data_IF_298399762566
#
_entry.id   IF_298399762566
#
_cell.length_a   1.000
_cell.length_b   1.000
_cell.length_c   1.000
_cell.angle_alpha   90.00
_cell.angle_beta   90.00
_cell.angle_gamma   90.00
#
_symmetry.space_group_name_H-M   'P 1'
#
loop_
_entity.id
_entity.type
_entity.pdbx_description
1 polymer ?
#
# COMPACT_ATOMS: atom_id res chain seq x y z
N UNK A 1 -8.74 -3.25 -9.37
CA UNK A 1 -9.22 -4.54 -9.66
C UNK A 1 -8.62 -5.03 -8.39
N UNK A 2 -9.69 -5.92 -8.00
CA UNK A 2 -9.19 -6.63 -6.66
C UNK A 2 -8.28 -7.02 -6.26
N UNK A 3 -7.14 -7.61 -5.15
CA UNK A 3 -5.65 -7.86 -5.95
C UNK A 3 -5.85 -9.09 -5.86
N UNK A 4 -5.26 -9.70 -7.42
CA UNK A 4 -5.52 -11.20 -7.03
C UNK A 4 -4.68 -12.02 -6.42
N UNK A 5 -5.47 -13.01 -6.27
CA UNK A 5 -4.89 -14.02 -5.53
C UNK A 5 -4.43 -15.47 -6.00
N UNK A 6 -3.11 -16.25 -5.52
CA UNK A 6 -2.70 -18.13 -5.35
C UNK A 6 -4.03 -18.77 -6.03
N UNK A 7 -4.21 -19.42 -7.23
CA UNK A 7 -5.24 -20.23 -7.25
C UNK A 7 -5.23 -21.43 -5.98
N UNK A 8 -3.83 -22.41 -6.52
CA UNK A 8 -3.76 -23.28 -5.90
C UNK A 8 -2.49 -23.44 -5.20
N UNK A 9 -1.83 -24.48 -4.24
CA UNK A 9 -0.58 -24.44 -4.29
C UNK A 9 0.20 -25.03 -4.92
N UNK A 10 0.55 -25.12 -6.03
CA UNK A 10 1.31 -25.46 -6.72
C UNK A 10 1.94 -23.93 -7.73
N UNK A 11 0.76 -23.09 -8.10
CA UNK A 11 1.02 -21.66 -8.58
C UNK A 11 2.15 -21.13 -7.09
N UNK A 12 1.60 -21.05 -6.26
CA UNK A 12 2.46 -20.22 -4.87
C UNK A 12 3.96 -21.27 -4.95
N UNK A 13 3.98 -22.08 -4.65
CA UNK A 13 5.09 -22.90 -4.71
C UNK A 13 5.99 -22.38 -5.71
N UNK A 14 5.45 -22.82 -7.37
CA UNK A 14 5.97 -22.47 -8.56
C UNK A 14 6.45 -20.63 -8.45
N UNK A 15 5.98 -19.89 -8.03
CA UNK A 15 6.36 -18.67 -8.13
C UNK A 15 7.43 -18.04 -6.97
N UNK A 16 7.84 -18.80 -5.56
CA UNK A 16 8.50 -18.91 -4.83
C UNK A 16 9.70 -19.88 -5.24
N UNK A 17 9.96 -21.08 -6.12
CA UNK A 17 11.12 -21.42 -6.87
C UNK A 17 11.68 -20.10 -8.00
N UNK A 18 10.67 -19.62 -8.66
CA UNK A 18 10.59 -18.71 -9.66
C UNK A 18 11.47 -17.74 -9.10
N UNK A 19 11.41 -16.92 -8.07
CA UNK A 19 11.84 -15.82 -7.57
C UNK A 19 13.14 -16.48 -6.76
N UNK A 20 13.53 -17.40 -6.44
CA UNK A 20 14.89 -18.17 -5.56
C UNK A 20 15.76 -18.19 -6.70
N UNK A 21 15.20 -18.92 -7.86
CA UNK A 21 15.64 -19.15 -9.49
C UNK A 21 16.34 -17.48 -9.91
N UNK A 22 15.48 -16.33 -9.60
CA UNK A 22 15.95 -14.99 -10.48
C UNK A 22 16.90 -14.28 -9.92
N UNK A 23 16.80 -14.66 -8.28
CA UNK A 23 17.76 -13.78 -7.26
C UNK A 23 19.21 -14.56 -7.29
N UNK A 24 18.87 -15.97 -7.41
CA UNK A 24 20.45 -17.11 -7.94
C UNK A 24 21.29 -16.78 -9.11
N UNK A 25 20.01 -16.00 -10.43
CA UNK A 25 20.59 -15.54 -11.42
C UNK A 25 21.07 -14.30 -11.18
N UNK A 26 21.10 -13.62 -10.09
CA UNK A 26 22.31 -12.65 -9.72
C UNK A 26 22.94 -12.48 -8.68
N UNK A 27 23.46 -13.87 -8.34
CA UNK A 27 24.84 -14.35 -7.57
C UNK A 27 24.30 -13.99 -6.06
N UNK A 28 23.20 -14.27 -5.80
CA UNK A 28 22.64 -14.26 -4.66
C UNK A 28 22.77 -15.32 -4.20
N UNK A 29 23.06 -15.47 -2.69
CA UNK A 29 23.39 -16.89 -2.00
C UNK A 29 22.06 -16.98 -0.91
N UNK A 30 20.86 -18.09 -0.68
CA UNK A 30 19.95 -18.42 -0.13
C UNK A 30 19.70 -17.58 1.29
N UNK A 31 21.19 -17.04 1.66
CA UNK A 31 21.52 -16.61 3.20
C UNK A 31 21.23 -15.03 2.75
N UNK A 32 21.25 -14.48 2.29
CA UNK A 32 21.50 -12.98 1.52
C UNK A 32 19.90 -12.41 1.10
N UNK A 33 19.16 -12.68 1.16
CA UNK A 33 17.59 -12.35 0.70
C UNK A 33 16.53 -13.25 1.44
N UNK A 34 15.76 -12.88 2.15
CA UNK A 34 14.34 -13.84 2.44
C UNK A 34 12.88 -13.33 1.75
N UNK A 35 12.34 -14.25 1.57
CA UNK A 35 10.60 -13.94 0.90
C UNK A 35 9.55 -13.45 2.23
N UNK A 36 9.23 -12.63 2.22
CA UNK A 36 7.79 -12.20 3.57
C UNK A 36 6.66 -11.88 3.04
N UNK A 37 5.49 -11.43 3.80
CA UNK A 37 4.28 -10.98 3.20
C UNK A 37 3.55 -12.38 3.34
N UNK A 38 2.58 -12.15 3.29
CA UNK A 38 1.42 -13.69 3.02
C UNK A 38 1.96 -15.08 2.64
N UNK A 39 2.99 -14.79 1.72
CA UNK A 39 3.57 -15.77 1.15
C UNK A 39 4.28 -16.57 2.40
N UNK A 40 5.06 -15.72 2.92
CA UNK A 40 5.96 -16.96 4.01
C UNK A 40 4.84 -17.80 5.19
N UNK A 41 3.83 -17.17 5.19
CA UNK A 41 2.99 -17.43 6.25
C UNK A 41 2.88 -18.81 5.76
N UNK A 42 2.15 -19.18 4.20
CA UNK A 42 2.06 -20.35 3.47
C UNK A 42 3.41 -21.60 3.96
N UNK A 43 3.95 -21.47 3.42
CA UNK A 43 5.41 -21.71 3.90
C UNK A 43 5.74 -22.16 5.45
N UNK A 44 5.27 -21.48 6.21
CA UNK A 44 5.15 -22.06 7.54
C UNK A 44 3.80 -22.56 8.37
N UNK A 45 2.97 -23.15 7.20
CA UNK A 45 1.70 -23.43 7.82
C UNK A 45 0.58 -22.31 8.72
N UNK A 46 0.89 -20.67 8.67
CA UNK A 46 -0.24 -20.28 10.00
C UNK A 46 -1.26 -20.15 8.62
N UNK A 47 -1.17 -19.70 6.86
CA UNK A 47 -1.97 -19.91 6.09
C UNK A 47 -1.95 -20.70 5.20
N UNK A 48 -2.69 -22.10 5.28
CA UNK A 48 -2.76 -23.14 4.65
C UNK A 48 -3.79 -23.08 3.22
N UNK A 49 -4.60 -22.05 3.20
CA UNK A 49 -5.57 -21.66 1.93
C UNK A 49 -5.33 -20.59 1.04
N UNK A 50 -4.57 -20.97 -0.15
CA UNK A 50 -4.08 -20.18 -1.26
C UNK A 50 -4.90 -19.05 -1.67
N UNK A 51 -6.19 -19.21 -1.57
CA UNK A 51 -7.16 -18.51 -2.10
C UNK A 51 -7.29 -17.21 -1.25
N UNK A 52 -6.44 -17.23 -0.15
CA UNK A 52 -6.44 -16.06 0.76
C UNK A 52 -5.15 -15.49 0.55
N UNK A 53 -4.28 -15.85 -0.03
CA UNK A 53 -3.02 -15.37 0.10
C UNK A 53 -3.27 -14.20 -1.63
N UNK A 54 -2.56 -13.23 -1.28
CA UNK A 54 -2.58 -11.92 -2.52
C UNK A 54 -1.56 -12.53 -3.59
N UNK A 55 -1.52 -12.59 -4.56
CA UNK A 55 -0.30 -12.88 -5.66
C UNK A 55 0.84 -11.56 -5.54
N UNK A 56 1.40 -11.03 -4.79
CA UNK A 56 2.23 -10.29 -4.18
C UNK A 56 3.28 -10.72 -2.96
N UNK A 57 4.56 -10.14 -2.83
CA UNK A 57 5.37 -10.80 -2.07
C UNK A 57 6.33 -9.75 -1.98
N UNK A 58 6.85 -9.32 -0.88
CA UNK A 58 8.20 -8.98 -0.12
C UNK A 58 9.25 -9.54 -0.68
N UNK A 59 10.48 -9.15 -1.21
CA UNK A 59 11.74 -10.18 -1.37
C UNK A 59 12.47 -8.89 -0.66
N UNK A 60 12.93 -9.16 0.54
CA UNK A 60 14.14 -8.51 1.20
C UNK A 60 15.24 -9.41 0.83
N UNK A 61 16.46 -7.86 0.89
CA UNK A 61 17.59 -8.29 -0.03
C UNK A 61 18.85 -7.75 1.02
N UNK A 62 19.80 -8.02 0.56
CA UNK A 62 20.82 -7.41 1.22
C UNK A 62 21.71 -6.31 0.10
N UNK A 63 21.66 -5.46 0.34
CA UNK A 63 21.42 -4.37 -0.90
C UNK A 63 23.12 -4.47 -0.83
N UNK A 64 23.96 -4.80 -0.52
CA UNK A 64 25.65 -4.94 -1.80
C UNK A 64 25.72 -5.93 -2.20
N UNK A 65 24.52 -6.40 -2.02
CA UNK A 65 24.59 -8.32 -2.89
C UNK A 65 23.86 -8.08 -3.89
N UNK A 66 23.31 -6.80 -4.39
CA UNK A 66 22.36 -6.71 -5.83
C UNK A 66 23.06 -6.60 -6.65
N UNK A 67 23.43 -6.75 -8.57
CA UNK A 67 24.23 -6.45 -9.16
C UNK A 67 24.08 -4.91 -9.71
N UNK A 68 23.70 -3.81 -8.61
CA UNK A 68 23.85 -3.08 -9.26
C UNK A 68 23.01 -2.07 -7.90
N UNK A 69 23.66 -0.79 -8.00
CA UNK A 69 24.13 0.47 -7.02
C UNK A 69 22.53 0.40 -6.31
N UNK A 70 22.37 0.56 -5.18
CA UNK A 70 21.29 1.33 -4.57
C UNK A 70 21.89 1.38 -3.34
N UNK A 71 20.89 2.14 -2.83
CA UNK A 71 20.87 3.34 -1.52
C UNK A 71 19.89 2.14 -0.33
N UNK A 72 20.63 1.50 0.52
CA UNK A 72 19.88 0.84 2.12
C UNK A 72 18.41 1.94 2.87
N UNK A 73 18.76 2.84 2.27
CA UNK A 73 17.54 4.11 2.89
C UNK A 73 17.03 4.18 1.79
N UNK A 74 16.68 3.22 0.69
CA UNK A 74 15.06 3.55 0.09
C UNK A 74 14.32 2.21 0.54
N UNK A 75 13.30 3.19 0.56
CA UNK A 75 11.87 1.96 0.87
C UNK A 75 11.52 0.60 -0.19
N UNK A 76 11.99 0.57 -1.10
CA UNK A 76 11.66 -0.08 -2.77
C UNK A 76 12.41 0.04 -3.88
N UNK A 77 13.62 -0.94 -3.80
CA UNK A 77 14.70 -0.69 -5.10
C UNK A 77 14.10 -1.43 -6.24
N UNK A 78 14.33 -1.01 -7.28
CA UNK A 78 14.29 -1.67 -8.80
C UNK A 78 15.56 -1.87 -9.41
N UNK A 79 15.59 -2.97 -10.73
CA UNK A 79 16.52 -2.81 -11.28
C UNK A 79 16.80 -1.66 -12.73
N UNK A 80 18.02 -1.61 -12.63
CA UNK A 80 18.53 -0.23 -13.57
C UNK A 80 17.30 -0.66 -14.90
N UNK A 81 16.49 0.28 -15.61
CA UNK A 81 15.43 -0.13 -16.59
C UNK A 81 15.96 -0.43 -17.84
N UNK A 82 17.33 -0.23 -18.02
CA UNK A 82 18.11 -0.46 -19.26
C UNK A 82 18.33 -2.34 -19.19
N UNK A 83 18.88 -2.52 -17.96
CA UNK A 83 19.38 -3.58 -17.53
C UNK A 83 18.92 -4.90 -17.70
N UNK A 84 19.65 -6.04 -18.18
CA UNK A 84 19.52 -7.44 -18.39
C UNK A 84 18.65 -7.65 -16.89
N UNK A 85 18.75 -7.73 -15.60
CA UNK A 85 18.19 -7.56 -14.24
C UNK A 85 16.80 -7.00 -14.31
N UNK A 86 16.50 -6.05 -15.29
CA UNK A 86 15.03 -5.35 -15.25
C UNK A 86 14.01 -6.15 -16.04
N UNK A 87 14.81 -7.19 -17.39
CA UNK A 87 14.05 -7.58 -18.25
C UNK A 87 13.53 -8.50 -17.40
N UNK A 88 14.40 -9.47 -16.81
CA UNK A 88 14.28 -10.91 -15.73
C UNK A 88 13.17 -10.75 -14.74
N UNK A 89 13.41 -9.59 -13.90
CA UNK A 89 12.24 -8.71 -13.12
C UNK A 89 10.81 -8.95 -13.38
N UNK A 90 10.67 -8.20 -14.30
CA UNK A 90 9.48 -7.43 -15.04
C UNK A 90 9.02 -9.03 -15.77
N UNK A 91 9.49 -9.45 -16.46
CA UNK A 91 9.30 -10.74 -17.40
C UNK A 91 8.93 -11.71 -16.51
N UNK A 92 9.49 -11.82 -15.08
CA UNK A 92 8.59 -12.72 -14.11
C UNK A 92 7.95 -12.36 -13.50
N UNK A 93 7.66 -10.67 -13.05
CA UNK A 93 6.09 -10.53 -12.46
C UNK A 93 5.03 -10.82 -13.54
N UNK A 94 5.21 -10.59 -15.28
CA UNK A 94 4.27 -10.76 -15.91
C UNK A 94 3.92 -12.00 -15.93
N UNK A 95 4.66 -12.85 -16.35
CA UNK A 95 4.42 -14.20 -16.45
C UNK A 95 3.83 -15.40 -15.31
N UNK A 96 4.36 -14.59 -13.88
CA UNK A 96 3.66 -15.47 -13.08
C UNK A 96 2.76 -14.45 -12.31
N UNK A 97 2.12 -13.64 -13.10
CA UNK A 97 1.09 -12.83 -12.41
C UNK A 97 1.13 -12.20 -10.93
N UNK A 98 2.18 -12.03 -10.44
CA UNK A 98 2.74 -11.55 -9.28
C UNK A 98 3.47 -10.64 -9.06
N UNK A 99 3.41 -9.14 -8.11
CA UNK A 99 3.67 -8.71 -7.49
C UNK A 99 4.80 -8.57 -6.60
N UNK A 100 6.17 -8.03 -7.20
CA UNK A 100 7.10 -8.21 -6.43
C UNK A 100 7.81 -6.91 -5.72
N UNK A 101 7.54 -6.67 -4.49
CA UNK A 101 8.41 -5.71 -4.18
C UNK A 101 10.21 -6.09 -3.37
N UNK A 102 10.69 -5.39 -4.27
CA UNK A 102 12.31 -5.64 -3.63
C UNK A 102 12.52 -4.64 -2.20
N UNK A 103 12.69 -5.24 -1.27
CA UNK A 103 13.49 -4.31 0.04
C UNK A 103 14.39 -4.40 0.34
N UNK A 104 15.60 -3.11 0.03
CA UNK A 104 16.86 -3.59 0.67
C UNK A 104 16.94 -3.22 2.23
N UNK A 105 18.03 -4.26 2.44
CA UNK A 105 18.22 -3.92 3.84
C UNK A 105 19.55 -3.33 4.21
N UNK A 106 20.37 -2.69 4.71
CA UNK A 106 21.53 -2.36 5.23
C UNK A 106 22.28 -3.29 5.77
N UNK A 107 23.63 -3.67 5.30
CA UNK A 107 24.49 -4.81 5.97
C UNK A 107 25.16 -3.87 7.13
N UNK A 108 25.49 -2.56 7.30
CA UNK A 108 25.51 -2.35 8.79
C UNK A 108 25.08 -3.10 9.97
N UNK A 109 24.13 -3.32 9.27
CA UNK A 109 23.15 -4.31 10.35
C UNK A 109 23.39 -5.80 10.22
N UNK A 110 24.59 -6.09 10.31
CA UNK A 110 25.14 -7.82 10.44
C UNK A 110 25.28 -7.65 11.98
N UNK A 111 24.99 -6.22 12.72
CA UNK A 111 24.68 -7.02 14.48
C UNK A 111 23.44 -6.82 14.48
N UNK A 112 22.22 -6.51 13.52
CA UNK A 112 20.89 -6.87 13.63
C UNK A 112 20.67 -8.21 13.38
N UNK A 113 20.26 -8.60 14.36
CA UNK A 113 20.06 -10.23 14.58
C UNK A 113 18.54 -10.66 13.83
N UNK A 114 18.11 -9.86 12.61
CA UNK A 114 16.80 -9.65 12.41
C UNK A 114 16.52 -10.22 10.91
N UNK A 115 17.67 -10.76 10.31
CA UNK A 115 17.71 -10.95 8.40
C UNK A 115 18.23 -12.25 8.39
N UNK A 116 19.65 -12.25 8.88
CA UNK A 116 20.52 -13.09 8.98
C UNK A 116 20.50 -14.41 10.28
N UNK A 117 19.98 -13.82 11.44
CA UNK A 117 19.95 -14.53 12.58
C UNK A 117 18.93 -15.20 12.60
N UNK A 118 18.39 -16.76 12.77
CA UNK A 118 17.42 -17.63 13.06
C UNK A 118 16.36 -17.39 11.78
N UNK A 119 16.93 -18.08 10.67
CA UNK A 119 16.73 -18.56 8.99
C UNK A 119 15.75 -18.78 9.48
N UNK A 120 14.09 -18.79 8.71
CA UNK A 120 13.59 -19.93 8.52
C UNK A 120 13.95 -20.50 7.14
N UNK A 121 14.86 -21.36 6.83
CA UNK A 121 15.41 -22.11 5.75
C UNK A 121 14.33 -23.13 5.49
N UNK A 122 13.38 -23.27 4.30
CA UNK A 122 12.93 -24.61 4.33
C UNK A 122 12.70 -24.69 2.50
N UNK A 123 12.51 -26.31 2.58
CA UNK A 123 13.00 -26.56 0.91
C UNK A 123 11.85 -26.41 -0.01
N UNK A 124 11.76 -26.39 -0.90
CA UNK A 124 10.76 -25.99 -2.02
C UNK A 124 11.41 -26.41 -2.91
N UNK A 125 10.86 -28.25 -3.67
CA UNK A 125 11.77 -28.67 -4.63
C UNK A 125 13.21 -28.52 -4.29
N UNK A 126 13.92 -27.99 -5.42
CA UNK A 126 15.66 -27.73 -6.11
C UNK A 126 16.44 -26.90 -4.61
N UNK A 127 15.04 -26.12 -3.96
CA UNK A 127 15.89 -24.90 -3.08
C UNK A 127 16.06 -24.98 -2.06
N UNK A 128 16.72 -24.13 -1.59
CA UNK A 128 16.55 -23.59 0.04
C UNK A 128 16.21 -22.13 -0.34
N UNK A 129 14.79 -22.09 0.55
CA UNK A 129 14.43 -20.57 0.42
C UNK A 129 14.49 -19.93 1.97
N UNK A 130 14.88 -18.87 2.32
CA UNK A 130 14.73 -18.27 3.46
C UNK A 130 13.13 -17.45 3.32
N UNK A 131 12.43 -17.20 4.46
CA UNK A 131 11.28 -17.11 4.73
C UNK A 131 11.08 -16.40 6.04
N UNK A 132 10.15 -14.89 5.85
CA UNK A 132 9.98 -14.40 6.99
C UNK A 132 9.22 -14.98 8.36
N UNK A 133 9.61 -15.19 8.62
CA UNK A 133 9.06 -16.27 10.29
C UNK A 133 8.29 -14.83 11.16
N UNK A 134 7.29 -16.04 11.60
CA UNK A 134 6.08 -15.11 12.59
C UNK A 134 7.31 -14.08 13.69
N UNK A 135 7.89 -14.65 14.43
CA UNK A 135 8.47 -14.09 15.03
C UNK A 135 9.32 -12.66 14.62
N UNK A 136 9.52 -12.60 13.67
CA UNK A 136 10.54 -11.58 12.46
C UNK A 136 9.16 -10.40 12.69
N UNK A 137 8.28 -11.20 12.02
CA UNK A 137 6.99 -10.64 11.19
C UNK A 137 6.28 -9.73 12.84
N UNK A 138 6.00 -10.30 13.73
CA UNK A 138 5.59 -9.30 15.13
C UNK A 138 7.08 -8.30 15.39
N UNK A 139 8.11 -8.74 15.58
CA UNK A 139 9.22 -8.06 16.25
C UNK A 139 8.81 -6.46 15.37
N UNK A 140 8.66 -6.74 14.45
CA UNK A 140 8.77 -5.39 12.70
C UNK A 140 7.53 -4.54 13.44
N UNK A 141 6.39 -5.51 13.73
CA UNK A 141 5.30 -4.89 14.15
C UNK A 141 5.26 -3.97 15.42
N UNK A 142 6.06 -4.60 16.38
CA UNK A 142 6.50 -3.96 17.82
C UNK A 142 6.97 -2.73 17.87
N UNK A 143 8.24 -2.93 17.13
CA UNK A 143 9.04 -1.64 16.62
C UNK A 143 8.53 -0.40 15.54
N UNK A 144 7.47 -0.85 15.18
CA UNK A 144 6.99 0.20 14.25
C UNK A 144 5.92 0.56 15.32
N UNK A 145 5.29 -0.07 15.95
CA UNK A 145 4.23 0.11 16.94
C UNK A 145 4.75 1.16 17.68
N UNK A 146 5.68 0.72 18.56
CA UNK A 146 6.55 1.39 19.80
C UNK A 146 6.92 3.21 18.88
N UNK A 147 7.53 3.20 17.49
CA UNK A 147 7.94 4.22 17.22
C UNK A 147 7.09 5.15 16.57
N UNK A 148 5.35 4.37 16.41
CA UNK A 148 4.49 5.63 16.07
C UNK A 148 3.40 5.79 17.17
N UNK A 149 3.74 5.65 18.37
CA UNK A 149 2.87 5.61 19.88
C UNK A 149 3.49 6.94 19.90
N UNK A 150 4.75 7.12 19.73
CA UNK A 150 5.23 8.66 19.87
C UNK A 150 5.17 9.81 18.99
N UNK A 151 4.61 9.73 17.65
CA UNK A 151 4.08 10.79 16.65
C UNK A 151 2.90 10.60 16.68
N UNK A 152 2.59 12.44 15.50
CA UNK A 152 1.87 12.57 15.50
C UNK A 152 0.39 12.08 14.86
N UNK A 153 -0.37 12.49 14.68
CA UNK A 153 -1.52 11.86 13.88
C UNK A 153 -1.50 11.87 12.29
N UNK A 154 -1.12 12.86 12.31
CA UNK A 154 -0.20 12.93 10.52
C UNK A 154 0.57 12.37 10.08
N UNK A 155 1.79 12.25 11.17
CA UNK A 155 3.02 11.57 10.79
C UNK A 155 2.15 10.00 10.55
N UNK A 156 1.61 9.19 11.36
CA UNK A 156 1.24 8.20 11.10
C UNK A 156 0.11 7.63 10.08
N UNK A 157 -0.72 9.09 9.68
CA UNK A 157 -1.35 9.11 8.65
C UNK A 157 -0.24 8.83 7.01
N UNK A 158 0.59 9.79 7.32
CA UNK A 158 1.33 9.73 6.12
C UNK A 158 2.23 8.58 6.03
N UNK A 159 2.64 7.73 7.17
CA UNK A 159 3.18 6.01 6.85
C UNK A 159 2.06 5.09 6.70
N UNK A 160 0.52 5.04 7.92
CA UNK A 160 -0.25 4.36 7.50
C UNK A 160 -1.06 5.02 6.79
N UNK A 161 -1.08 4.82 5.21
CA UNK A 161 -2.27 5.29 4.60
C UNK A 161 -3.34 4.45 4.50
N UNK A 162 -4.37 4.69 5.42
CA UNK A 162 -5.53 3.67 5.70
C UNK A 162 -6.85 4.06 5.20
N UNK A 163 -7.69 3.75 4.97
CA UNK A 163 -9.42 3.34 4.76
C UNK A 163 -10.15 2.25 5.19
N UNK A 164 -11.18 2.66 5.67
CA UNK A 164 -11.87 1.82 5.66
C UNK A 164 -11.76 -0.04 5.73
N UNK A 165 -11.31 0.21 4.57
CA UNK A 165 -11.27 -1.69 3.31
C UNK A 165 -10.09 -1.85 3.72
N UNK A 166 -8.56 -1.00 3.81
CA UNK A 166 -7.42 -1.15 3.93
C UNK A 166 -7.33 -1.47 5.62
N UNK A 167 -7.70 -0.60 6.43
CA UNK A 167 -7.89 -0.71 7.95
C UNK A 167 -8.43 -2.47 8.10
N UNK A 168 -10.01 -2.79 7.73
CA UNK A 168 -10.28 -3.85 7.82
C UNK A 168 -9.66 -5.00 7.35
N UNK A 169 -9.20 -4.93 5.96
CA UNK A 169 -8.16 -5.72 5.59
C UNK A 169 -6.78 -6.15 5.95
N UNK A 170 -6.52 -5.01 6.84
CA UNK A 170 -5.42 -5.62 7.68
C UNK A 170 -6.10 -6.38 8.68
N UNK A 171 -6.91 -5.68 9.57
CA UNK A 171 -7.61 -6.74 10.42
C UNK A 171 -7.66 -8.04 10.51
N UNK A 172 -8.36 -7.81 9.13
CA UNK A 172 -8.87 -9.67 9.06
C UNK A 172 -7.84 -10.61 8.62
N UNK A 173 -6.75 -9.91 7.89
CA UNK A 173 -5.21 -10.59 7.60
C UNK A 173 -4.41 -11.29 9.31
N UNK A 174 -4.25 -9.96 10.14
CA UNK A 174 -3.86 -10.35 11.52
C UNK A 174 -4.63 -11.36 12.27
N UNK A 175 -5.74 -11.09 12.11
CA UNK A 175 -6.67 -12.39 12.79
C UNK A 175 -6.69 -13.54 11.96
N UNK A 176 -6.24 -13.87 11.18
CA UNK A 176 -5.68 -15.11 10.43
C UNK A 176 -4.87 -15.52 10.78
N UNK A 177 -3.45 -14.92 10.84
CA UNK A 177 -2.50 -15.05 11.32
C UNK A 177 -2.43 -15.65 12.67
N UNK A 178 -3.12 -14.52 13.81
CA UNK A 178 -3.60 -15.40 14.96
C UNK A 178 -4.12 -16.26 15.09
N UNK A 179 -4.92 -17.08 14.33
CA UNK A 179 -5.56 -18.16 14.36
C UNK A 179 -4.98 -19.31 14.10
N UNK A 180 -3.67 -18.82 12.94
CA UNK A 180 -2.75 -19.89 12.26
C UNK A 180 -1.44 -20.34 13.35
N UNK A 181 -0.82 -19.45 14.21
CA UNK A 181 0.35 -19.50 15.07
C UNK A 181 -0.53 -20.58 16.23
N UNK A 182 0.73 -21.46 16.21
CA UNK A 182 0.58 -22.86 17.33
C UNK A 182 0.82 -22.25 18.87
N UNK A 183 1.63 -21.72 18.75
CA UNK A 183 2.89 -21.24 20.25
C UNK A 183 1.59 -20.08 20.72
N UNK A 184 1.08 -20.66 21.98
CA UNK A 184 0.17 -19.55 22.73
C UNK A 184 0.99 -18.09 23.26
N UNK A 185 2.33 -18.23 23.68
CA UNK A 185 3.23 -17.14 23.71
C UNK A 185 2.92 -16.19 22.57
N UNK A 186 3.34 -16.67 21.30
CA UNK A 186 3.62 -16.39 20.20
C UNK A 186 2.12 -15.68 19.75
N UNK A 187 1.21 -16.65 19.67
CA UNK A 187 -0.11 -15.86 19.52
C UNK A 187 -0.64 -14.71 20.11
N UNK A 188 -0.22 -14.63 21.88
CA UNK A 188 -0.72 -13.58 22.80
C UNK A 188 0.01 -12.57 22.10
N UNK A 189 1.08 -12.48 21.78
CA UNK A 189 2.37 -11.10 21.32
C UNK A 189 1.33 -10.64 19.63
N UNK A 190 1.31 -11.85 18.73
CA UNK A 190 0.57 -11.37 17.72
C UNK A 190 -0.81 -10.55 17.95
N UNK A 191 -1.38 -10.57 19.29
CA UNK A 191 -2.64 -10.38 19.84
C UNK A 191 -2.22 -9.05 19.72
N UNK A 192 -1.20 -8.68 20.82
CA UNK A 192 -0.68 -7.54 21.44
C UNK A 192 -0.91 -6.35 20.26
N UNK A 193 -0.04 -6.51 19.33
CA UNK A 193 0.84 -6.22 18.50
C UNK A 193 -0.70 -5.30 17.13
N UNK A 194 -1.50 -6.22 17.68
CA UNK A 194 -3.13 -6.10 16.65
C UNK A 194 -4.08 -5.05 17.60
N UNK A 195 -3.44 -5.02 18.39
CA UNK A 195 -4.66 -3.94 19.55
C UNK A 195 -3.86 -2.55 19.57
N UNK A 196 -2.52 -2.98 19.55
CA UNK A 196 -1.92 -1.79 19.47
C UNK A 196 -2.11 -1.13 18.40
N UNK A 197 -1.93 -1.63 17.12
CA UNK A 197 -2.29 -0.86 15.36
C UNK A 197 -3.67 -0.39 15.40
N UNK A 198 -4.81 -1.09 16.00
CA UNK A 198 -6.07 -0.47 16.18
C UNK A 198 -6.19 1.01 17.22
N UNK A 199 -5.33 0.71 18.28
CA UNK A 199 -5.03 2.23 19.17
C UNK A 199 -4.67 3.40 18.08
N UNK A 200 -3.34 3.04 17.09
CA UNK A 200 -3.45 3.90 16.58
C UNK A 200 -3.70 4.58 15.17
N UNK A 201 -4.54 3.47 14.63
CA UNK A 201 -5.71 3.51 13.40
C UNK A 201 -7.35 4.61 14.67
N UNK A 202 -7.44 4.16 15.68
CA UNK A 202 -8.55 4.99 15.87
C UNK A 202 -7.98 6.36 16.22
N UNK A 203 -6.83 6.84 16.60
CA UNK A 203 -6.15 8.05 17.11
C UNK A 203 -5.71 8.91 15.80
N UNK A 204 -5.60 8.05 14.81
CA UNK A 204 -4.80 8.61 13.36
C UNK A 204 -6.03 9.33 12.39
N UNK A 205 -7.08 8.22 12.56
CA UNK A 205 -8.29 8.07 11.93
C UNK A 205 -9.50 7.76 12.32
N UNK A 206 -9.65 8.50 13.54
CA UNK A 206 -11.14 8.75 14.47
C UNK A 206 -12.45 8.68 13.44
N UNK A 207 -12.30 8.90 12.39
CA UNK A 207 -13.30 9.32 11.11
C UNK A 207 -14.06 7.75 10.86
N UNK A 208 -13.09 6.73 10.80
CA UNK A 208 -13.41 5.39 10.70
C UNK A 208 -14.46 4.68 11.51
N UNK A 209 -14.14 4.88 12.53
CA UNK A 209 -14.86 4.45 13.89
C UNK A 209 -16.02 5.59 14.43
N UNK A 210 -16.20 6.70 13.74
CA UNK A 210 -17.45 7.52 13.97
C UNK A 210 -18.09 7.51 12.89
N UNK A 211 -19.65 7.59 13.22
CA UNK A 211 -20.58 7.27 12.32
C UNK A 211 -20.34 8.73 11.47
N UNK A 212 -20.77 8.66 10.11
CA UNK A 212 -20.95 9.60 9.46
C UNK A 212 -22.13 11.11 9.89
N UNK A 213 -21.76 11.81 10.52
CA UNK A 213 -22.70 12.68 10.73
C UNK A 213 -22.89 13.58 9.96
N UNK A 214 -24.35 13.24 9.57
CA UNK A 214 -25.06 14.45 7.55
C UNK A 214 -24.49 15.73 8.05
N UNK A 215 -23.43 16.24 7.34
CA UNK A 215 -23.47 17.78 7.55
C UNK A 215 -24.38 18.73 6.81
N UNK A 216 -25.41 19.05 7.64
CA UNK A 216 -26.64 20.24 7.34
C UNK A 216 -26.01 21.02 6.44
N UNK A 217 -24.69 21.47 6.15
CA UNK A 217 -23.56 22.21 5.76
C UNK A 217 -23.58 21.40 4.30
N UNK A 218 -23.79 22.29 2.67
CA UNK A 218 -23.40 22.26 1.89
C UNK A 218 -21.95 22.29 1.13
N UNK A 219 -21.02 22.63 2.57
CA UNK A 219 -19.69 23.18 2.71
C UNK A 219 -18.78 21.94 2.74
N UNK A 220 -17.56 21.55 2.15
CA UNK A 220 -16.78 20.64 2.77
C UNK A 220 -15.24 21.22 3.03
N UNK A 221 -14.35 20.88 3.79
CA UNK A 221 -13.48 21.11 3.86
C UNK A 221 -12.28 20.66 3.76
N UNK A 222 -11.10 20.70 3.23
CA UNK A 222 -10.05 19.94 3.16
C UNK A 222 -8.38 20.63 2.91
N UNK A 223 -7.36 20.15 2.56
CA UNK A 223 -6.18 20.84 2.15
C UNK A 223 -6.15 21.23 0.61
N UNK A 224 -5.66 22.18 0.38
CA UNK A 224 -5.17 22.64 -0.97
C UNK A 224 -3.55 21.84 -1.63
N UNK A 225 -3.93 20.87 -2.51
CA UNK A 225 -2.89 20.26 -2.68
C UNK A 225 -1.62 21.51 -3.59
N UNK A 226 -2.67 21.73 -5.02
CA UNK A 226 -2.42 22.63 -6.38
C UNK A 226 -3.50 23.19 -6.80
N UNK A 227 -3.16 24.20 -7.23
CA UNK A 227 -4.38 25.09 -8.09
C UNK A 227 -3.75 26.17 -9.06
N UNK A 228 -4.34 26.75 -9.86
CA UNK A 228 -4.07 27.66 -11.24
C UNK A 228 -4.96 28.93 -10.79
N UNK A 229 -5.98 28.74 -10.70
CA UNK A 229 -7.22 29.63 -10.32
C UNK A 229 -7.78 29.40 -8.28
N UNK A 230 -8.14 30.52 -8.13
CA UNK A 230 -8.75 30.76 -6.37
C UNK A 230 -10.06 29.75 -6.92
N UNK A 231 -10.83 29.99 -7.33
CA UNK A 231 -12.28 29.68 -7.52
C UNK A 231 -12.55 28.61 -8.87
N UNK A 232 -13.35 27.67 -9.23
CA UNK A 232 -13.39 26.69 -9.84
C UNK A 232 -14.77 26.05 -9.85
N UNK A 233 -15.76 26.45 -10.94
CA UNK A 233 -16.92 25.71 -10.86
C UNK A 233 -16.80 24.73 -11.64
N UNK A 234 -17.70 23.73 -11.77
CA UNK A 234 -18.03 22.64 -12.67
C UNK A 234 -18.29 21.24 -12.16
N UNK A 235 -19.32 20.34 -13.52
CA UNK A 235 -19.91 19.09 -12.86
C UNK A 235 -19.02 18.56 -12.19
N UNK A 236 -19.58 17.58 -10.94
CA UNK A 236 -18.71 16.44 -10.10
C UNK A 236 -19.37 15.41 -10.67
N UNK A 237 -17.98 14.34 -10.63
CA UNK A 237 -18.27 13.00 -11.08
C UNK A 237 -17.24 12.30 -9.93
N UNK A 238 -18.39 11.24 -8.67
CA UNK A 238 -17.49 9.98 -8.39
C UNK A 238 -16.94 9.51 -9.31
N UNK A 239 -15.44 9.20 -9.41
CA UNK A 239 -14.85 8.36 -10.03
C UNK A 239 -14.77 6.81 -9.78
N UNK A 240 -15.47 5.94 -10.92
CA UNK A 240 -15.85 4.47 -10.87
C UNK A 240 -14.55 4.18 -11.80
N UNK A 241 -13.91 2.84 -11.33
CA UNK A 241 -12.50 2.49 -11.92
C UNK A 241 -13.28 1.26 -12.93
N UNK A 242 -14.19 1.47 -13.37
CA UNK A 242 -15.13 0.07 -14.17
C UNK A 242 -15.93 1.49 -15.63
N UNK A 243 -15.52 3.15 -15.13
CA UNK A 243 -16.12 3.65 -15.84
C UNK A 243 -15.61 3.96 -16.92
N UNK A 244 -16.31 3.92 -18.45
CA UNK A 244 -15.61 4.37 -20.11
C UNK A 244 -15.77 5.97 -19.55
N UNK A 245 -14.23 6.65 -19.43
CA UNK A 245 -14.27 8.03 -19.32
C UNK A 245 -14.06 8.24 -21.00
N UNK A 246 -14.10 9.42 -21.73
CA UNK A 246 -13.50 10.05 -23.13
C UNK A 246 -13.25 11.52 -23.28
N UNK A 247 -12.05 11.78 -23.70
CA UNK A 247 -11.51 13.70 -23.95
C UNK A 247 -13.34 13.82 -24.86
N UNK A 248 -13.48 14.64 -23.71
CA UNK A 248 -14.25 15.99 -23.84
C UNK A 248 -14.17 17.46 -23.72
N UNK A 249 -14.45 18.67 -24.52
CA UNK A 249 -14.04 19.47 -24.94
C UNK A 249 -14.67 20.47 -23.33
N UNK A 250 -15.59 20.48 -22.70
CA UNK A 250 -15.90 20.42 -21.23
C UNK A 250 -15.29 19.05 -20.29
N UNK A 251 -14.15 19.46 -19.64
CA UNK A 251 -13.19 18.75 -18.54
C UNK A 251 -14.37 18.36 -17.04
N UNK A 252 -13.70 17.58 -16.28
CA UNK A 252 -14.91 17.31 -14.87
C UNK A 252 -14.35 17.53 -14.33
N UNK A 253 -15.31 17.36 -12.92
CA UNK A 253 -14.32 17.75 -11.33
C UNK A 253 -14.50 16.51 -10.97
N UNK A 254 -13.47 15.28 -10.37
CA UNK A 254 -13.46 13.96 -10.48
C UNK A 254 -13.36 14.02 -8.65
N UNK A 255 -13.94 13.24 -8.07
CA UNK A 255 -14.30 12.64 -6.74
C UNK A 255 -13.99 11.55 -6.12
N UNK A 256 -12.76 11.37 -5.52
CA UNK A 256 -12.22 9.60 -5.67
C UNK A 256 -12.47 10.10 -3.79
N UNK A 257 -13.19 8.38 -3.46
CA UNK A 257 -12.73 8.55 -1.65
C UNK A 257 -11.23 8.55 -1.61
N UNK A 258 -10.74 7.22 -2.14
CA UNK A 258 -9.37 7.12 -2.52
C UNK A 258 -8.27 7.41 -3.91
N UNK A 259 -7.45 7.93 -4.01
CA UNK A 259 -7.03 8.09 -5.33
C UNK A 259 -5.72 6.90 -5.29
N UNK A 260 -5.85 6.20 -6.44
CA UNK A 260 -4.53 5.15 -5.99
C UNK A 260 -3.51 5.46 -7.48
N UNK A 261 -2.68 4.65 -7.32
CA UNK A 261 -1.71 5.10 -8.47
C UNK A 261 -2.29 4.48 -10.14
N UNK A 262 -3.13 3.55 -9.58
CA UNK A 262 -3.55 3.09 -11.19
C UNK A 262 -4.88 3.80 -11.44
N UNK A 263 -5.11 4.92 -10.75
CA UNK A 263 -6.04 6.35 -11.24
C UNK A 263 -6.08 7.43 -11.53
N UNK A 264 -4.20 7.21 -11.83
CA UNK A 264 -3.57 8.38 -13.12
C UNK A 264 -4.16 8.41 -14.32
N UNK A 265 -4.93 7.37 -14.61
CA UNK A 265 -4.78 7.24 -16.07
C UNK A 265 -6.08 8.41 -16.33
N UNK A 266 -7.19 9.02 -14.71
CA UNK A 266 -7.75 9.83 -15.32
C UNK A 266 -7.76 11.15 -15.22
N UNK A 267 -6.49 11.23 -14.80
CA UNK A 267 -5.96 13.03 -14.87
C UNK A 267 -5.90 13.38 -16.25
N UNK A 268 -5.91 13.08 -17.61
CA UNK A 268 -6.15 13.89 -18.55
C UNK A 268 -7.30 14.41 -19.39
N UNK A 269 -8.80 13.33 -18.22
CA UNK A 269 -10.13 13.87 -18.29
C UNK A 269 -10.41 14.83 -17.14
N UNK A 270 -9.73 14.74 -16.24
CA UNK A 270 -9.53 16.04 -15.21
C UNK A 270 -9.61 17.74 -15.34
N UNK A 271 -10.85 18.64 -15.28
CA UNK A 271 -10.72 19.79 -14.27
C UNK A 271 -10.34 20.08 -12.99
N UNK A 272 -10.46 19.40 -12.55
CA UNK A 272 -9.53 19.41 -11.17
C UNK A 272 -10.01 17.95 -10.32
N UNK A 273 -9.06 17.39 -8.95
CA UNK A 273 -9.30 15.89 -8.18
C UNK A 273 -9.72 16.88 -7.01
N UNK A 274 -10.50 15.72 -6.46
CA UNK A 274 -11.09 16.41 -4.81
C UNK A 274 -11.24 14.65 -4.46
N UNK A 275 -10.45 14.65 -3.27
CA UNK A 275 -10.21 13.14 -2.50
C UNK A 275 -10.76 12.91 -1.22
N UNK A 276 -11.64 12.51 -0.97
CA UNK A 276 -12.00 12.17 0.43
C UNK A 276 -10.29 12.05 1.75
N UNK A 277 -9.78 10.94 1.39
CA UNK A 277 -8.39 10.81 1.61
C UNK A 277 -7.34 11.34 0.97
N UNK A 278 -6.28 11.11 1.67
CA UNK A 278 -5.01 11.84 1.80
C UNK A 278 -4.30 13.06 1.98
N UNK A 279 -3.05 13.69 2.72
CA UNK A 279 -2.73 14.57 2.67
C UNK A 279 -1.97 15.32 1.69
N UNK A 280 -0.85 16.46 2.04
CA UNK A 280 -0.28 17.38 1.16
C UNK A 280 0.60 16.62 0.30
N UNK A 281 1.02 15.53 1.09
CA UNK A 281 2.60 14.44 0.24
C UNK A 281 1.82 13.32 -0.32
N UNK A 282 0.32 12.98 0.01
CA UNK A 282 -0.27 11.74 -0.87
C UNK A 282 -0.06 11.75 -2.75
N UNK A 283 -0.19 10.53 -3.26
CA UNK A 283 0.16 10.08 -4.35
C UNK A 283 -0.77 11.20 -5.46
N UNK A 284 -2.19 11.38 -4.47
CA UNK A 284 -2.78 12.85 -5.32
C UNK A 284 -2.58 14.23 -5.67
N UNK A 285 -2.30 14.35 -4.22
CA UNK A 285 -0.96 15.57 -4.25
C UNK A 285 0.04 15.82 -4.96
N UNK A 286 1.02 15.43 -5.06
CA UNK A 286 2.19 15.02 -5.95
C UNK A 286 1.72 15.21 -7.16
N UNK A 287 1.18 14.56 -7.90
CA UNK A 287 1.00 14.18 -9.16
C UNK A 287 -0.17 15.04 -9.99
N UNK A 288 -0.59 15.16 -8.97
CA UNK A 288 -1.44 16.72 -9.68
C UNK A 288 -0.82 17.94 -9.48
N UNK A 289 -0.24 18.52 -8.53
CA UNK A 289 1.30 19.37 -8.60
C UNK A 289 1.95 19.09 -9.64
N UNK A 290 2.61 18.13 -10.45
CA UNK A 290 3.16 17.72 -11.42
C UNK A 290 3.31 17.89 -12.47
N UNK A 291 1.47 17.85 -12.85
CA UNK A 291 0.85 17.64 -13.51
C UNK A 291 -0.15 19.02 -14.11
N UNK A 292 -0.30 19.72 -13.16
CA UNK A 292 -0.13 21.22 -12.82
C UNK A 292 -2.08 21.01 -12.99
N UNK A 293 -2.71 20.10 -12.38
CA UNK A 293 -4.45 19.56 -12.54
C UNK A 293 -4.59 20.13 -11.11
N UNK A 294 -5.40 20.99 -10.95
CA UNK A 294 -5.87 21.38 -9.07
C UNK A 294 -6.65 20.39 -8.70
N UNK A 295 -6.68 20.78 -7.08
CA UNK A 295 -6.37 19.14 -6.33
C UNK A 295 -6.34 19.88 -5.19
N UNK A 296 -8.00 19.63 -4.89
CA UNK A 296 -8.16 18.90 -2.98
C UNK A 296 -8.35 18.04 -2.34
N UNK A 297 -7.34 17.55 -1.40
CA UNK A 297 -7.23 16.10 -0.33
C UNK A 297 -7.62 16.38 1.20
N UNK A 298 -8.36 15.20 1.29
CA UNK A 298 -8.84 14.88 2.53
C UNK A 298 -10.09 15.75 2.86
N UNK A 299 -11.08 16.17 1.83
CA UNK A 299 -12.18 16.71 1.78
C UNK A 299 -13.22 15.42 2.20
N UNK A 300 -13.44 15.75 3.65
CA UNK A 300 -14.58 14.99 4.25
C UNK A 300 -15.71 14.74 3.68
N UNK A 301 -16.68 13.89 3.90
CA UNK A 301 -18.21 13.77 4.18
C UNK A 301 -18.79 14.00 2.72
N UNK A 302 -17.20 14.11 1.72
CA UNK A 302 -18.18 14.06 0.56
C UNK A 302 -19.41 13.19 -0.39
N UNK A 303 -19.03 11.92 0.11
CA UNK A 303 -20.13 10.61 -0.49
C UNK A 303 -21.44 11.09 -0.08
N UNK A 304 -21.89 11.73 1.14
CA UNK A 304 -22.67 11.81 1.69
C UNK A 304 -23.92 13.27 1.19
N UNK A 305 -22.84 14.18 0.20
CA UNK A 305 -23.01 15.29 0.41
C UNK A 305 -23.09 16.18 -1.28
N UNK A 306 -22.48 15.29 -2.06
CA UNK A 306 -22.28 15.59 -3.21
C UNK A 306 -23.19 14.44 -4.26
N UNK A 307 -23.88 14.70 -4.75
CA UNK A 307 -24.42 13.78 -6.51
C UNK A 307 -23.23 13.59 -7.20
N UNK A 308 -23.33 12.67 -8.09
CA UNK A 308 -23.04 12.59 -9.41
C UNK A 308 -24.02 13.61 -10.39
N UNK A 309 -23.00 14.47 -11.50
CA UNK A 309 -23.65 15.03 -12.18
C UNK A 309 -23.97 16.35 -11.74
N UNK A 310 -23.77 16.41 -10.20
CA UNK A 310 -23.67 17.61 -9.43
C UNK A 310 -23.27 19.28 -9.70
N UNK A 311 -23.41 20.41 -10.25
CA UNK A 311 -22.58 21.59 -10.07
C UNK A 311 -22.00 21.54 -8.83
N UNK A 312 -20.71 21.83 -8.65
CA UNK A 312 -20.05 22.26 -7.16
C UNK A 312 -19.16 23.55 -7.57
N UNK A 313 -18.85 24.36 -6.51
CA UNK A 313 -17.58 25.50 -6.52
C UNK A 313 -16.50 24.74 -5.73
N UNK A 314 -15.34 25.12 -6.09
CA UNK A 314 -14.18 24.92 -5.25
C UNK A 314 -13.47 26.16 -5.44
N UNK A 315 -12.82 26.20 -3.61
CA UNK A 315 -12.44 27.49 -3.21
C UNK A 315 -11.06 27.07 -2.86
N UNK A 316 -10.16 27.26 -3.71
CA UNK A 316 -8.83 26.47 -3.38
C UNK A 316 -7.73 27.51 -2.26
N UNK A 317 -8.03 28.40 -2.30
CA UNK A 317 -7.98 29.46 -0.99
C UNK A 317 -7.89 29.14 0.16
N UNK A 318 -9.59 28.80 0.33
CA UNK A 318 -9.92 28.49 1.19
C UNK A 318 -10.30 27.07 2.08
N UNK A 319 -9.37 26.46 1.02
CA UNK A 319 -9.73 24.78 0.64
C UNK A 319 -10.88 24.08 1.11
N UNK A 320 -11.77 24.51 0.26
CA UNK A 320 -13.53 24.45 0.66
C UNK A 320 -13.82 23.96 -0.99
N UNK A 321 -14.75 22.99 -1.43
CA UNK A 321 -15.51 22.48 -2.15
C UNK A 321 -17.28 22.53 -1.41
N UNK A 322 -18.01 23.27 -2.11
CA UNK A 322 -19.41 23.82 -2.25
C UNK A 322 -20.50 23.14 -3.81
N UNK A 323 -21.57 22.51 -2.90
CA UNK A 323 -22.54 22.04 -3.95
C UNK A 323 -23.48 23.01 -4.27
N UNK A 324 -23.84 23.57 -5.52
CA UNK A 324 -24.69 24.48 -5.93
C UNK A 324 -25.83 23.26 -5.54
N UNK A 325 -27.11 24.14 -5.52
CA UNK A 325 -28.79 23.50 -5.21
C UNK A 325 -29.31 23.71 -6.54
#
# INVERSE_FOLDING_TARGET
MPPLTFKNKKDIKNSAVNIARLVAGWGLQPTEWMIGKQMSFFFSGIITDPKKIISDTNVYILYRRLPWRCSPKARLVFPPKSSKYAQQYYQLQKRQSIGIDLMPIPDKNLNTSFITANRLMIPVKNYQINFESIEKFIYRLTVLNNFFLKKSSEEIREFYFADKKRYQGRLKFYKRISKGIKSSATRKKMNEVTEEYKILMKRAYPELFTPLKQNRTNIFEGKTAFYKKEIMAGKAIWYNPKGKYRLSKEKLIFIFSHFYPADTRILPYAKAIVTEGGGLLSHAAVVCRELKIPCLVGVRGLKGGIKNSQQVIINFKKATINSLR
#
